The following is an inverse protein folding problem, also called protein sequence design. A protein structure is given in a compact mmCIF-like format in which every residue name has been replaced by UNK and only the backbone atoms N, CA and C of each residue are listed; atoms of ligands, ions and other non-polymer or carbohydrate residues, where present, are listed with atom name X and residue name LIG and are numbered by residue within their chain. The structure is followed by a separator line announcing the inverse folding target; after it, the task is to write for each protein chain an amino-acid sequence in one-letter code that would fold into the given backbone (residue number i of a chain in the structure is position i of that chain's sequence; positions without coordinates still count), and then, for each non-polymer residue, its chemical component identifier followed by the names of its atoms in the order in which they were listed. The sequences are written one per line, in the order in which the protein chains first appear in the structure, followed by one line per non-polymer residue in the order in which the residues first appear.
data_IF_763015355854
#
_entry.id   IF_763015355854
#
_cell.length_a   1.000
_cell.length_b   1.000
_cell.length_c   1.000
_cell.angle_alpha   90.00
_cell.angle_beta   90.00
_cell.angle_gamma   90.00
#
_symmetry.space_group_name_H-M   'P 1'
#
loop_
_entity.id
_entity.type
_entity.pdbx_description
1 polymer ?
#
# COMPACT_ATOMS: atom_id res chain seq x y z
N UNK A 1 -38.63 -12.65 -27.66
CA UNK A 1 -37.37 -12.39 -28.89
C UNK A 1 -37.19 -11.68 -29.75
N UNK A 2 -38.81 -11.70 -30.92
CA UNK A 2 -38.56 -10.53 -31.69
C UNK A 2 -38.54 -9.20 -31.24
N UNK A 3 -38.20 -8.86 -30.22
CA UNK A 3 -38.19 -7.03 -29.88
C UNK A 3 -36.80 -7.11 -29.56
N UNK A 4 -36.22 -7.98 -29.08
CA UNK A 4 -34.46 -7.93 -29.02
C UNK A 4 -33.87 -8.08 -30.43
N UNK A 5 -34.29 -8.65 -31.67
CA UNK A 5 -34.04 -8.68 -32.78
C UNK A 5 -33.61 -7.43 -33.27
N UNK A 6 -35.04 -6.45 -33.03
CA UNK A 6 -35.19 -5.12 -33.47
C UNK A 6 -34.89 -4.18 -33.20
N UNK A 7 -34.56 -4.42 -31.10
CA UNK A 7 -33.34 -3.12 -30.79
C UNK A 7 -31.87 -3.38 -31.33
N UNK A 8 -31.39 -4.80 -31.11
CA UNK A 8 -29.94 -4.91 -31.94
C UNK A 8 -29.75 -4.10 -33.18
N UNK A 9 -30.91 -4.70 -34.25
CA UNK A 9 -30.92 -4.13 -35.56
C UNK A 9 -30.72 -2.82 -35.72
N UNK A 10 -31.42 -1.84 -34.53
CA UNK A 10 -31.66 -0.66 -34.31
C UNK A 10 -30.44 -0.06 -33.72
N UNK A 11 -30.06 -0.42 -33.03
CA UNK A 11 -28.65 -0.17 -32.60
C UNK A 11 -27.38 -0.18 -33.56
N UNK A 12 -26.68 -1.89 -34.18
CA UNK A 12 -26.57 -1.68 -35.55
C UNK A 12 -26.76 -0.34 -36.46
N UNK A 13 -28.08 0.06 -36.79
CA UNK A 13 -27.85 0.85 -38.28
C UNK A 13 -27.27 2.26 -36.99
N UNK A 14 -27.42 2.63 -36.17
CA UNK A 14 -27.47 3.90 -35.62
C UNK A 14 -25.71 3.70 -34.88
N UNK A 15 -25.10 2.96 -35.04
CA UNK A 15 -23.84 2.72 -35.13
C UNK A 15 -22.97 2.90 -36.36
N UNK A 16 -23.68 2.08 -36.94
CA UNK A 16 -22.67 2.50 -38.54
C UNK A 16 -23.45 4.16 -39.24
N UNK A 17 -24.81 4.29 -38.78
CA UNK A 17 -24.86 5.45 -39.30
C UNK A 17 -23.86 6.64 -38.86
N UNK A 18 -23.36 6.51 -37.48
CA UNK A 18 -22.09 7.36 -36.57
C UNK A 18 -21.16 6.82 -37.00
N UNK A 19 -21.06 6.00 -37.39
CA UNK A 19 -19.37 5.85 -37.87
C UNK A 19 -19.13 6.10 -39.21
N UNK A 20 -20.24 5.91 -40.48
CA UNK A 20 -20.03 6.63 -41.21
C UNK A 20 -20.33 8.08 -41.64
N UNK A 21 -21.09 8.87 -40.30
CA UNK A 21 -20.60 10.38 -39.75
C UNK A 21 -19.32 10.82 -40.03
N UNK A 22 -18.79 9.88 -39.03
CA UNK A 22 -17.21 10.08 -38.83
C UNK A 22 -16.23 10.06 -39.47
N UNK A 23 -16.89 9.10 -40.61
CA UNK A 23 -15.92 8.88 -41.42
C UNK A 23 -16.21 10.03 -42.89
N UNK A 24 -16.93 10.67 -43.03
CA UNK A 24 -17.57 11.58 -44.18
C UNK A 24 -16.98 12.97 -43.44
N UNK A 25 -16.89 13.36 -42.08
CA UNK A 25 -16.38 14.19 -41.29
C UNK A 25 -15.26 14.10 -41.54
N UNK A 26 -14.23 13.08 -41.41
CA UNK A 26 -12.57 12.83 -41.70
C UNK A 26 -12.58 13.07 -42.83
N UNK A 27 -13.10 12.58 -43.70
CA UNK A 27 -12.50 12.79 -45.21
C UNK A 27 -13.03 14.40 -45.88
N UNK A 28 -14.04 14.75 -45.27
CA UNK A 28 -14.28 16.11 -46.30
C UNK A 28 -14.11 17.50 -45.18
N UNK A 29 -12.85 17.14 -44.14
CA UNK A 29 -12.55 18.28 -43.50
C UNK A 29 -13.03 18.56 -42.31
N UNK A 30 -14.15 18.60 -41.78
CA UNK A 30 -14.73 18.83 -40.58
C UNK A 30 -14.64 18.69 -38.98
N UNK A 31 -13.59 17.68 -38.82
CA UNK A 31 -13.21 17.40 -37.41
C UNK A 31 -11.73 17.76 -37.36
N UNK A 32 -11.41 19.03 -37.02
CA UNK A 32 -10.28 19.56 -36.55
C UNK A 32 -10.48 18.37 -35.23
N UNK A 33 -9.24 17.33 -35.28
CA UNK A 33 -8.81 16.63 -34.02
C UNK A 33 -6.96 17.39 -33.62
N UNK A 34 -7.27 17.43 -32.40
CA UNK A 34 -5.98 18.19 -31.87
C UNK A 34 -4.96 17.41 -32.63
N UNK A 35 -4.38 17.33 -33.89
CA UNK A 35 -3.51 16.69 -34.44
C UNK A 35 -1.80 17.64 -33.75
N UNK A 36 -1.83 16.13 -33.31
CA UNK A 36 -0.32 15.82 -32.28
C UNK A 36 0.13 17.08 -31.67
N UNK A 37 0.20 17.24 -30.50
CA UNK A 37 1.20 17.67 -29.59
C UNK A 37 2.43 16.88 -30.33
N UNK A 38 3.45 17.96 -31.46
CA UNK A 38 4.91 17.59 -31.77
C UNK A 38 5.46 17.63 -30.77
N UNK A 39 6.41 16.34 -30.09
CA UNK A 39 7.53 16.42 -29.04
C UNK A 39 8.53 17.61 -28.75
N UNK A 40 8.74 18.26 -27.70
CA UNK A 40 9.30 19.03 -27.97
C UNK A 40 10.44 18.09 -27.88
N UNK A 41 11.53 19.56 -28.50
CA UNK A 41 12.67 18.62 -28.61
C UNK A 41 13.83 19.04 -27.58
N UNK A 42 13.88 18.89 -26.68
CA UNK A 42 14.54 18.50 -25.49
C UNK A 42 16.08 18.36 -25.80
N UNK A 43 17.14 18.86 -25.00
CA UNK A 43 18.16 17.89 -24.56
C UNK A 43 18.74 17.90 -22.87
N UNK A 44 18.72 17.07 -22.94
CA UNK A 44 19.29 16.46 -21.36
C UNK A 44 20.59 17.17 -20.89
N UNK A 45 20.87 17.63 -19.81
CA UNK A 45 21.92 18.16 -19.48
C UNK A 45 22.99 16.90 -19.35
N UNK A 46 24.61 16.99 -20.28
CA UNK A 46 25.02 15.44 -19.89
C UNK A 46 26.03 15.20 -18.61
N UNK A 47 26.23 16.68 -17.95
CA UNK A 47 27.03 16.98 -16.59
C UNK A 47 26.06 17.61 -15.64
N UNK A 48 26.47 17.52 -14.41
CA UNK A 48 25.74 18.41 -12.94
C UNK A 48 26.91 19.20 -13.04
N UNK A 49 25.89 20.67 -12.56
CA UNK A 49 26.51 21.73 -12.52
C UNK A 49 27.81 21.95 -11.32
N UNK A 50 27.64 21.18 -10.63
CA UNK A 50 29.19 21.01 -9.47
C UNK A 50 30.11 20.04 -10.28
N UNK A 51 31.12 20.39 -9.60
CA UNK A 51 32.33 18.83 -9.98
C UNK A 51 32.48 18.35 -8.57
N UNK A 52 32.17 16.91 -9.49
CA UNK A 52 32.55 15.68 -8.75
C UNK A 52 33.44 16.10 -7.46
N UNK A 53 34.90 16.48 -7.58
CA UNK A 53 35.76 16.69 -6.55
C UNK A 53 35.45 17.88 -5.80
N UNK A 54 34.68 18.69 -5.99
CA UNK A 54 34.23 19.43 -5.06
C UNK A 54 33.66 19.25 -3.66
N UNK A 55 32.60 17.84 -4.15
CA UNK A 55 31.82 17.39 -3.49
C UNK A 55 32.24 15.83 -3.04
N UNK A 56 33.33 15.40 -3.00
CA UNK A 56 34.06 14.46 -2.47
C UNK A 56 33.55 13.81 -1.29
N UNK A 57 33.23 14.07 -0.84
CA UNK A 57 33.43 14.25 1.34
C UNK A 57 31.68 13.79 1.37
N UNK A 58 30.95 14.22 0.82
CA UNK A 58 29.60 14.22 0.72
C UNK A 58 29.10 13.18 0.28
N UNK A 59 29.56 12.44 -1.03
CA UNK A 59 29.64 11.53 -2.03
C UNK A 59 29.92 10.27 -0.98
N UNK A 60 31.20 10.03 -0.22
CA UNK A 60 31.44 9.70 1.02
C UNK A 60 30.60 9.10 1.51
N UNK A 61 30.26 10.17 2.37
CA UNK A 61 29.42 10.35 3.51
C UNK A 61 27.74 9.14 2.93
N UNK A 62 27.38 9.61 1.66
CA UNK A 62 26.05 8.66 0.82
C UNK A 62 26.31 7.32 0.64
N UNK A 63 27.95 6.85 0.63
CA UNK A 63 28.31 5.56 0.29
C UNK A 63 27.59 5.02 1.71
N UNK A 64 28.45 5.45 2.61
CA UNK A 64 28.25 5.16 3.96
C UNK A 64 26.73 5.05 4.72
N UNK A 65 26.08 5.93 4.46
CA UNK A 65 25.15 5.91 4.70
C UNK A 65 23.96 4.87 3.70
N UNK A 66 24.46 4.63 2.69
CA UNK A 66 23.57 3.38 1.81
C UNK A 66 24.09 1.92 2.34
N UNK A 67 25.19 1.98 2.64
CA UNK A 67 25.87 0.71 2.61
C UNK A 67 25.09 0.54 4.58
N UNK A 68 25.03 1.50 5.53
CA UNK A 68 24.35 1.37 6.45
C UNK A 68 22.60 0.49 6.25
N UNK A 69 22.41 1.75 5.70
CA UNK A 69 20.72 1.64 5.50
C UNK A 69 20.45 -0.23 4.56
N UNK A 70 21.65 0.06 3.82
CA UNK A 70 21.45 -1.51 3.09
C UNK A 70 21.49 -2.64 3.87
N UNK A 71 22.61 -2.65 4.93
CA UNK A 71 22.50 -4.26 6.15
C UNK A 71 21.42 -3.99 7.10
N UNK A 72 20.49 -3.01 7.13
CA UNK A 72 19.56 -2.86 8.35
C UNK A 72 18.28 -2.96 7.56
N UNK A 73 17.65 -2.74 6.37
CA UNK A 73 16.51 -2.74 5.27
C UNK A 73 16.23 -4.14 5.70
N UNK A 74 16.64 -5.36 5.35
CA UNK A 74 16.00 -6.65 5.25
C UNK A 74 15.84 -7.01 6.85
N UNK A 75 15.76 -6.34 7.75
CA UNK A 75 15.43 -6.81 9.25
C UNK A 75 13.80 -5.55 9.23
N UNK A 76 13.73 -4.90 8.73
CA UNK A 76 12.59 -4.14 8.44
C UNK A 76 11.66 -4.81 7.67
N UNK A 77 10.26 -5.19 8.76
CA UNK A 77 8.80 -5.51 7.51
C UNK A 77 7.47 -4.64 7.44
N UNK A 78 7.05 -4.88 6.53
CA UNK A 78 5.45 -4.47 7.05
C UNK A 78 4.66 -5.07 7.77
N UNK A 79 4.01 -4.56 8.76
CA UNK A 79 2.75 -5.29 9.19
C UNK A 79 1.13 -4.95 8.74
N UNK A 80 0.71 -6.14 8.50
CA UNK A 80 -0.57 -5.77 7.82
C UNK A 80 -1.56 -6.34 8.64
N UNK A 81 -2.44 -5.56 8.75
CA UNK A 81 -3.58 -6.46 9.64
C UNK A 81 -4.93 -6.16 9.22
N UNK A 82 -5.71 -7.22 9.36
CA UNK A 82 -6.93 -7.69 8.84
C UNK A 82 -8.38 -7.71 9.91
N UNK A 83 -9.29 -7.37 10.19
CA UNK A 83 -10.66 -7.63 11.05
C UNK A 83 -11.46 -7.20 10.44
N UNK A 84 -12.77 -8.24 10.73
CA UNK A 84 -14.45 -8.64 10.31
C UNK A 84 -14.63 -7.66 11.28
N UNK A 85 -15.55 -6.49 11.12
CA UNK A 85 -16.58 -6.16 12.16
C UNK A 85 -17.67 -5.96 10.97
N UNK A 86 -18.72 -7.09 12.04
CA UNK A 86 -19.67 -6.94 11.66
C UNK A 86 -20.59 -5.84 11.44
N UNK A 87 -21.25 -4.93 10.60
CA UNK A 87 -22.41 -4.12 10.37
C UNK A 87 -23.50 -4.66 11.32
N UNK A 88 -23.59 -3.88 12.55
CA UNK A 88 -25.01 -3.89 12.76
C UNK A 88 -25.60 -2.84 11.74
N UNK A 89 -26.73 -3.23 11.00
CA UNK A 89 -27.51 -2.88 10.10
C UNK A 89 -28.88 -2.45 11.24
N UNK A 90 -28.61 -0.44 11.47
CA UNK A 90 -30.14 0.07 12.02
C UNK A 90 -30.78 0.28 10.71
N UNK A 91 -31.91 -0.44 11.60
CA UNK A 91 -33.14 -0.39 10.81
C UNK A 91 -33.31 0.83 10.02
N UNK A 92 -33.16 1.30 8.90
CA UNK A 92 -33.75 2.03 8.06
C UNK A 92 -34.08 1.63 6.73
N UNK A 93 -35.30 1.81 6.96
CA UNK A 93 -36.42 1.58 5.80
C UNK A 93 -35.44 1.91 4.24
N UNK A 94 -34.93 0.70 3.90
CA UNK A 94 -34.62 1.15 2.08
C UNK A 94 -35.53 1.32 1.57
N UNK A 95 -35.67 2.36 0.80
CA UNK A 95 -37.00 2.80 -0.34
C UNK A 95 -37.26 1.98 -1.26
N UNK A 96 -36.15 0.85 -1.62
CA UNK A 96 -35.94 0.24 -2.55
C UNK A 96 -36.81 -1.41 -2.08
N UNK A 97 -36.79 -2.32 -1.17
CA UNK A 97 -37.33 -2.79 -0.27
C UNK A 97 -39.15 -2.63 -0.67
N UNK A 98 -39.49 -1.38 -0.84
CA UNK A 98 -40.82 -1.29 -1.15
C UNK A 98 -41.24 -1.39 -2.47
N UNK A 99 -40.55 -1.92 -3.28
CA UNK A 99 -40.59 -1.92 -4.61
C UNK A 99 -40.53 -3.09 -5.10
N UNK A 100 -39.54 -4.41 -4.36
CA UNK A 100 -39.75 -5.43 -5.00
C UNK A 100 -39.48 -6.23 -3.48
N UNK A 101 -40.55 -6.81 -3.21
CA UNK A 101 -40.14 -7.52 -1.98
C UNK A 101 -40.06 -8.95 -1.60
N UNK A 102 -40.30 -9.59 -2.90
CA UNK A 102 -39.54 -10.86 -3.58
C UNK A 102 -38.11 -11.25 -3.55
N UNK A 103 -37.42 -10.18 -3.57
CA UNK A 103 -35.52 -10.56 -3.22
C UNK A 103 -34.78 -10.95 -2.30
N UNK A 104 -35.96 -11.77 -1.08
CA UNK A 104 -35.22 -11.63 0.12
C UNK A 104 -35.23 -13.51 0.27
N UNK A 105 -34.43 -13.53 -0.60
CA UNK A 105 -34.39 -15.38 -0.25
C UNK A 105 -32.58 -15.90 -0.50
N UNK A 106 -31.70 -14.72 -0.94
CA UNK A 106 -30.68 -14.81 -1.04
C UNK A 106 -29.39 -13.72 -0.79
N UNK A 107 -29.68 -13.11 0.16
CA UNK A 107 -28.14 -12.73 0.91
C UNK A 107 -28.03 -12.84 2.60
N UNK A 108 -27.14 -13.67 2.06
CA UNK A 108 -26.54 -14.30 3.70
C UNK A 108 -26.44 -12.94 4.75
N UNK A 109 -26.56 -13.02 5.98
CA UNK A 109 -26.28 -11.62 6.80
C UNK A 109 -24.57 -11.81 7.21
N UNK A 110 -23.97 -12.92 6.97
CA UNK A 110 -22.35 -12.65 6.69
C UNK A 110 -22.13 -11.96 5.94
N UNK A 111 -22.49 -11.93 4.40
CA UNK A 111 -21.92 -11.33 3.73
C UNK A 111 -21.85 -9.67 3.52
N UNK A 112 -22.33 -9.01 4.23
CA UNK A 112 -21.78 -7.10 4.81
C UNK A 112 -21.03 -7.05 6.47
N UNK A 113 -19.72 -7.92 6.21
CA UNK A 113 -18.94 -8.12 7.19
C UNK A 113 -17.73 -6.60 6.65
N UNK A 114 -17.76 -5.51 7.29
CA UNK A 114 -16.14 -5.05 6.61
C UNK A 114 -15.27 -5.44 6.92
N UNK A 115 -14.18 -5.51 6.38
CA UNK A 115 -13.22 -5.85 6.20
C UNK A 115 -12.52 -4.37 7.12
N UNK A 116 -11.80 -4.38 8.55
CA UNK A 116 -10.95 -3.34 8.71
C UNK A 116 -9.59 -3.17 8.16
N UNK A 117 -9.22 -2.82 7.36
CA UNK A 117 -7.52 -3.14 7.30
C UNK A 117 -6.55 -1.94 8.25
N UNK A 118 -5.30 -2.31 8.68
CA UNK A 118 -4.41 -1.36 9.15
C UNK A 118 -3.06 -1.77 8.85
N UNK A 119 -1.92 -0.70 8.51
CA UNK A 119 -0.71 -0.62 8.08
C UNK A 119 0.41 -0.21 9.03
N UNK A 120 1.29 -1.21 9.48
CA UNK A 120 2.48 -0.25 10.23
C UNK A 120 3.91 -1.14 9.79
N UNK A 121 4.59 -1.23 10.38
CA UNK A 121 5.78 -1.46 10.23
C UNK A 121 6.58 -2.37 11.36
N UNK A 122 7.44 -3.00 11.38
CA UNK A 122 8.12 -4.50 12.37
C UNK A 122 9.28 -4.05 12.16
N UNK A 123 10.21 -4.37 13.53
CA UNK A 123 11.34 -5.26 13.41
C UNK A 123 11.74 -6.32 13.52
N UNK A 124 12.43 -7.46 12.56
CA UNK A 124 12.94 -8.36 12.96
C UNK A 124 14.23 -8.44 14.19
N UNK A 125 14.04 -8.94 15.40
CA UNK A 125 15.10 -8.83 16.52
C UNK A 125 15.94 -10.38 16.57
N UNK A 126 15.27 -11.20 16.58
CA UNK A 126 15.73 -12.61 16.62
C UNK A 126 15.79 -13.66 15.17
N UNK A 127 16.38 -14.31 15.40
CA UNK A 127 16.67 -15.59 14.34
C UNK A 127 15.43 -16.15 14.11
N UNK A 128 14.65 -16.19 15.47
CA UNK A 128 13.31 -17.30 15.12
C UNK A 128 12.49 -16.49 14.78
N UNK A 129 12.31 -15.43 14.09
CA UNK A 129 11.55 -14.42 13.51
C UNK A 129 10.64 -13.85 14.38
N UNK A 130 11.00 -13.43 15.64
CA UNK A 130 10.12 -12.49 16.75
C UNK A 130 10.71 -10.97 16.14
N UNK A 131 9.42 -10.21 15.99
CA UNK A 131 9.13 -8.71 15.45
C UNK A 131 8.23 -7.89 16.66
N UNK A 132 9.15 -7.09 16.82
CA UNK A 132 9.24 -6.07 17.36
C UNK A 132 7.73 -4.86 16.40
N UNK A 133 7.01 -4.43 17.04
CA UNK A 133 5.87 -3.34 16.27
C UNK A 133 5.06 -3.02 17.18
N UNK A 134 4.05 -2.04 16.98
CA UNK A 134 3.67 -0.82 17.92
C UNK A 134 2.28 -1.85 18.19
N UNK A 135 1.98 -1.66 19.57
CA UNK A 135 0.44 -2.11 19.90
C UNK A 135 -1.07 -1.88 18.90
N UNK A 136 -0.94 -0.45 18.58
CA UNK A 136 -1.89 0.12 17.82
C UNK A 136 -1.75 -0.36 16.73
N UNK A 137 -1.25 -1.00 16.09
CA UNK A 137 -1.15 -1.74 14.85
C UNK A 137 -1.82 -2.87 14.45
N UNK A 138 -1.46 -3.75 15.70
CA UNK A 138 -2.21 -4.79 16.00
C UNK A 138 -3.39 -5.11 17.12
N UNK A 139 -4.22 -3.84 17.12
CA UNK A 139 -5.46 -3.73 17.35
C UNK A 139 -6.23 -2.92 16.56
N UNK A 140 -7.33 -3.42 16.58
CA UNK A 140 -8.34 -2.42 16.09
C UNK A 140 -8.66 -1.25 16.44
N UNK A 141 -9.70 -0.06 16.20
CA UNK A 141 -10.00 1.20 16.43
C UNK A 141 -10.55 1.04 17.89
N UNK A 142 -11.48 0.09 18.53
CA UNK A 142 -11.84 -0.03 19.78
C UNK A 142 -11.08 -0.74 20.62
N UNK A 143 -9.01 -0.94 20.62
CA UNK A 143 -8.61 -1.95 21.46
C UNK A 143 -8.47 -3.29 21.27
N UNK A 144 -9.41 -4.08 20.43
CA UNK A 144 -9.36 -5.09 20.67
C UNK A 144 -8.84 -5.85 19.39
N UNK A 145 -7.58 -7.19 19.78
CA UNK A 145 -6.90 -7.60 18.61
C UNK A 145 -7.48 -7.72 17.34
N UNK A 146 -6.88 -7.46 16.58
CA UNK A 146 -6.96 -8.04 14.73
C UNK A 146 -7.42 -9.64 14.72
N UNK A 147 -8.08 -9.68 13.81
CA UNK A 147 -8.23 -11.55 13.36
C UNK A 147 -7.01 -11.80 12.64
N UNK A 148 -5.96 -11.37 11.40
CA UNK A 148 -5.03 -11.77 10.93
C UNK A 148 -4.76 -10.69 11.00
N UNK A 149 -3.13 -11.21 11.37
CA UNK A 149 -2.16 -10.32 10.78
C UNK A 149 -0.85 -10.97 9.94
N UNK A 150 -0.69 -10.54 8.97
CA UNK A 150 0.41 -10.82 7.89
C UNK A 150 1.67 -9.47 8.09
N UNK A 151 3.31 -10.50 7.79
CA UNK A 151 4.21 -9.40 7.94
C UNK A 151 4.78 -10.08 6.22
N UNK A 152 4.90 -8.47 5.95
CA UNK A 152 5.58 -8.93 4.37
C UNK A 152 7.51 -8.27 4.75
N UNK A 153 8.03 -9.40 4.35
CA UNK A 153 9.49 -9.01 4.09
C UNK A 153 10.26 -8.12 3.20
N UNK A 154 11.22 -7.41 3.46
CA UNK A 154 11.99 -6.52 2.30
C UNK A 154 12.03 -7.04 1.31
N UNK A 155 12.26 -8.55 0.60
CA UNK A 155 12.38 -9.51 0.02
C UNK A 155 10.82 -9.92 -0.75
N UNK A 156 9.85 -9.12 -0.30
CA UNK A 156 8.42 -8.84 -0.90
C UNK A 156 7.98 -10.43 -0.13
N UNK A 157 8.40 -11.51 0.36
CA UNK A 157 7.96 -12.21 1.06
C UNK A 157 6.86 -12.06 2.25
N UNK A 158 5.59 -12.70 2.28
CA UNK A 158 4.60 -12.59 2.75
C UNK A 158 4.58 -13.89 3.82
N UNK A 159 4.46 -13.56 5.24
CA UNK A 159 4.25 -14.92 6.18
C UNK A 159 2.98 -14.06 7.10
N UNK A 160 2.21 -15.05 7.45
CA UNK A 160 1.35 -15.25 8.55
C UNK A 160 2.15 -14.96 9.66
N UNK A 161 1.92 -13.97 10.69
CA UNK A 161 2.31 -13.53 11.92
C UNK A 161 1.29 -14.40 12.70
N UNK A 162 2.02 -15.01 14.37
CA UNK A 162 0.97 -14.80 15.36
C UNK A 162 1.52 -13.72 16.45
N UNK A 163 0.41 -12.82 17.21
CA UNK A 163 0.95 -12.23 18.42
C UNK A 163 1.25 -13.22 19.63
N UNK A 164 2.89 -12.49 19.65
CA UNK A 164 3.44 -13.31 21.40
C UNK A 164 2.88 -12.84 22.28
N UNK A 165 2.88 -11.27 22.39
CA UNK A 165 2.30 -10.75 23.42
C UNK A 165 2.06 -8.87 23.09
N UNK A 166 1.78 -8.44 23.94
CA UNK A 166 0.90 -6.67 23.40
C UNK A 166 0.92 -6.44 25.12
N UNK A 167 1.66 -5.03 25.13
CA UNK A 167 1.36 -3.96 26.16
C UNK A 167 1.00 -2.67 25.58
N UNK A 168 -0.19 -2.06 26.09
CA UNK A 168 -0.88 -1.30 25.78
C UNK A 168 -0.72 0.27 26.34
N UNK A 169 0.23 0.27 27.55
CA UNK A 169 0.84 1.04 28.12
C UNK A 169 2.08 1.98 27.46
N UNK A 170 3.19 1.11 26.89
CA UNK A 170 4.37 1.40 26.07
C UNK A 170 4.35 1.35 24.68
N UNK A 171 2.94 0.74 24.19
CA UNK A 171 2.06 0.55 22.89
C UNK A 171 3.28 -0.68 22.01
N UNK A 172 3.47 -1.23 22.47
CA UNK A 172 4.48 -2.20 21.86
C UNK A 172 3.41 -3.57 22.04
N UNK A 173 3.78 -4.18 20.99
CA UNK A 173 3.61 -5.83 20.54
C UNK A 173 5.28 -6.71 20.10
N UNK A 174 4.70 -7.92 20.60
CA UNK A 174 5.83 -9.02 20.05
C UNK A 174 4.85 -9.77 19.00
N UNK A 175 5.06 -10.07 17.70
CA UNK A 175 4.95 -11.07 16.73
C UNK A 175 5.97 -11.95 16.47
N UNK A 176 5.39 -12.58 16.04
CA UNK A 176 6.45 -14.06 15.28
C UNK A 176 6.08 -14.53 14.64
N UNK A 177 7.10 -15.16 13.25
CA UNK A 177 6.84 -15.72 11.91
C UNK A 177 7.52 -16.87 11.90
N UNK A 178 7.40 -18.26 11.63
CA UNK A 178 7.97 -19.14 10.55
C UNK A 178 8.55 -18.59 9.65
N UNK A 179 10.08 -18.42 9.41
CA UNK A 179 10.66 -18.52 8.07
C UNK A 179 12.40 -18.52 8.56
N UNK A 180 12.77 -19.10 7.77
CA UNK A 180 14.92 -19.19 8.64
C UNK A 180 15.08 -18.60 7.68
N UNK A 181 14.87 -17.42 6.83
CA UNK A 181 15.80 -16.65 6.20
C UNK A 181 15.21 -15.57 6.25
N UNK A 182 15.33 -14.95 8.00
CA UNK A 182 15.07 -13.59 8.64
C UNK A 182 16.28 -13.49 8.83
N UNK A 183 16.74 -12.12 8.45
CA UNK A 183 17.53 -11.21 9.13
C UNK A 183 17.48 -10.38 10.40
N UNK A 184 17.57 -10.89 11.83
CA UNK A 184 17.67 -10.05 12.36
C UNK A 184 18.63 -8.94 12.82
N UNK A 185 17.79 -7.92 13.38
CA UNK A 185 18.85 -6.78 13.42
C UNK A 185 18.95 -6.55 14.92
N UNK A 186 20.74 -6.31 15.54
CA UNK A 186 20.66 -5.95 16.70
C UNK A 186 20.49 -5.46 17.71
N UNK A 187 19.86 -5.30 18.92
CA UNK A 187 19.54 -4.34 19.86
C UNK A 187 20.64 -3.79 20.49
N UNK A 188 20.70 -2.12 20.34
CA UNK A 188 22.21 -1.64 20.88
C UNK A 188 21.13 -1.17 22.33
N UNK A 189 22.21 -0.29 23.01
CA UNK A 189 21.87 0.22 24.46
C UNK A 189 21.70 1.20 24.65
N UNK A 190 20.21 1.95 24.79
CA UNK A 190 19.57 2.85 24.58
C UNK A 190 19.93 4.28 25.67
N UNK A 191 20.25 3.38 26.61
CA UNK A 191 21.27 4.46 27.55
C UNK A 191 22.30 5.21 27.72
N UNK A 192 23.41 4.86 26.29
CA UNK A 192 24.28 5.46 25.59
C UNK A 192 24.36 6.59 24.53
N UNK A 193 22.75 6.27 24.15
CA UNK A 193 22.44 7.08 23.44
C UNK A 193 22.06 9.05 23.60
N UNK A 194 22.56 9.97 23.26
CA UNK A 194 22.95 11.77 23.62
C UNK A 194 21.77 12.52 22.11
N UNK A 195 21.46 13.57 23.37
CA UNK A 195 21.20 14.44 22.43
C UNK A 195 22.19 14.98 21.43
N UNK A 196 21.83 15.41 20.11
CA UNK A 196 23.12 15.60 18.84
C UNK A 196 23.20 14.55 18.30
N UNK A 197 23.12 13.12 18.43
CA UNK A 197 23.63 11.82 17.96
C UNK A 197 22.96 11.87 16.79
N UNK A 198 23.24 11.76 15.78
CA UNK A 198 22.93 11.29 14.23
C UNK A 198 21.81 9.74 14.45
N UNK A 199 21.09 10.03 13.93
CA UNK A 199 19.68 9.42 13.87
C UNK A 199 19.22 8.72 12.31
N UNK A 200 18.64 7.59 12.21
CA UNK A 200 18.16 6.85 11.04
C UNK A 200 16.97 6.02 11.79
N UNK A 201 15.61 6.79 10.71
CA UNK A 201 14.36 6.41 11.33
C UNK A 201 13.95 5.68 9.84
N UNK A 202 13.55 4.35 9.90
CA UNK A 202 13.55 3.03 8.81
C UNK A 202 11.92 2.75 8.88
N UNK A 203 11.35 2.88 8.03
CA UNK A 203 10.06 2.06 8.38
C UNK A 203 9.53 1.56 6.64
N UNK A 204 8.39 0.76 6.93
CA UNK A 204 8.36 -0.11 5.55
C UNK A 204 6.49 -0.09 6.07
N UNK A 205 5.37 0.58 5.86
CA UNK A 205 4.10 0.73 6.30
C UNK A 205 3.57 0.15 4.92
N UNK A 206 3.74 0.13 3.77
CA UNK A 206 2.97 -0.35 2.65
C UNK A 206 3.91 -1.75 2.27
N UNK A 207 4.58 -1.84 2.33
CA UNK A 207 5.49 -3.26 1.76
C UNK A 207 5.77 -2.83 -0.18
N UNK A 208 6.20 -1.74 -0.39
CA UNK A 208 6.57 -1.25 -1.84
C UNK A 208 7.77 -1.21 -1.84
N UNK A 209 8.44 0.16 -0.85
CA UNK A 209 9.99 0.52 -0.94
C UNK A 209 9.57 1.42 0.60
N UNK A 210 10.75 0.89 1.31
CA UNK A 210 11.14 1.77 2.31
C UNK A 210 11.49 2.49 2.64
N UNK A 211 10.57 3.75 3.89
CA UNK A 211 11.21 5.23 3.86
C UNK A 211 12.29 4.86 4.69
N UNK A 212 13.50 6.11 4.33
CA UNK A 212 14.42 6.23 5.43
C UNK A 212 14.53 8.04 5.95
N UNK A 213 14.81 8.47 6.66
CA UNK A 213 14.47 9.28 7.46
C UNK A 213 15.49 10.05 8.62
N UNK A 214 16.33 10.86 8.28
CA UNK A 214 17.53 11.35 8.89
C UNK A 214 17.32 12.39 10.20
N UNK A 215 17.43 12.42 11.28
CA UNK A 215 17.78 13.46 12.08
C UNK A 215 18.63 13.00 13.05
N UNK A 216 18.32 13.82 13.98
CA UNK A 216 19.18 14.17 15.11
C UNK A 216 18.38 13.65 16.48
N UNK A 217 18.93 12.96 17.75
CA UNK A 217 18.11 12.88 19.22
C UNK A 217 18.28 14.34 19.09
#
# INVERSE_FOLDING_TARGET
MKNLAKFLLFVLVVSAGISLLYDYRLKHGGLKLPSGRTPEKYTLASEPSVDSKQVASLEALNRERRALVKSVVPSVVAVKTSKKIAIRREYGLDPFEFFFPNQRRSRNPNDEALVQNSLGSGVIVTNEGHIITNNHVVTDRQGNQVDQIEVQLSDGRTKKARLVGADEQVDLAVLKIDDPGVKPLKLADSDTVQAGDFVLAIGNPFGFDETVTDGII
#
